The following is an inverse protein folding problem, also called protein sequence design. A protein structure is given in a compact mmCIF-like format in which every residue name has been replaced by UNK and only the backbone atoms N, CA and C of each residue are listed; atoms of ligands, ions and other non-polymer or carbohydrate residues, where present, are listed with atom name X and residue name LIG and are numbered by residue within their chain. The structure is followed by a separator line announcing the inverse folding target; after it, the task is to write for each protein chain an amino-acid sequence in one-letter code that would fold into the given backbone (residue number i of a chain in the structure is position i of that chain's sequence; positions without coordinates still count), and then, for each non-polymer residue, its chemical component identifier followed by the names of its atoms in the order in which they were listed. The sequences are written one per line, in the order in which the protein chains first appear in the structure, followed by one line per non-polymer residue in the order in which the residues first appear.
data_IF_183514743061
#
_entry.id   IF_183514743061
#
_cell.length_a   1.000
_cell.length_b   1.000
_cell.length_c   1.000
_cell.angle_alpha   90.00
_cell.angle_beta   90.00
_cell.angle_gamma   90.00
#
_symmetry.space_group_name_H-M   'P 1'
#
loop_
_entity.id
_entity.type
_entity.pdbx_description
1 polymer ?
#
# COMPACT_ATOMS: atom_id res chain seq x y z
N UNK A 1 25.82 -8.03 38.96
CA UNK A 1 24.37 -8.13 38.92
C UNK A 1 23.67 -7.48 37.68
N UNK A 2 22.98 -7.85 37.31
CA UNK A 2 22.03 -7.81 36.06
C UNK A 2 20.43 -8.21 36.27
N UNK A 3 19.82 -6.35 35.99
CA UNK A 3 18.37 -6.57 35.85
C UNK A 3 17.53 -7.34 34.61
N UNK A 4 16.71 -7.94 34.78
CA UNK A 4 15.80 -9.01 34.07
C UNK A 4 15.05 -7.77 33.38
N UNK A 5 15.28 -7.66 31.96
CA UNK A 5 14.12 -7.21 30.86
C UNK A 5 13.25 -8.09 31.36
N UNK A 6 11.95 -7.23 30.65
CA UNK A 6 10.72 -8.43 30.63
C UNK A 6 10.46 -8.21 29.45
N UNK A 7 10.26 -9.96 28.83
CA UNK A 7 9.68 -10.55 27.87
C UNK A 7 8.81 -9.70 27.38
N UNK A 8 8.45 -9.25 25.89
CA UNK A 8 7.09 -8.67 26.07
C UNK A 8 6.66 -9.70 25.31
N UNK A 9 5.22 -10.50 25.29
CA UNK A 9 4.72 -11.48 24.91
C UNK A 9 3.72 -10.36 23.42
N UNK A 10 3.94 -11.45 22.26
CA UNK A 10 3.29 -10.86 20.54
C UNK A 10 2.60 -11.33 20.84
N UNK A 11 1.15 -11.52 21.10
CA UNK A 11 -0.19 -12.09 20.92
C UNK A 11 -0.21 -12.36 19.14
N UNK A 12 -0.63 -13.90 18.85
CA UNK A 12 -0.44 -14.21 17.42
C UNK A 12 -1.89 -13.38 16.98
N UNK A 13 -1.23 -12.30 15.83
CA UNK A 13 -2.43 -12.17 15.13
C UNK A 13 -3.44 -12.73 14.21
N UNK A 14 -4.70 -12.44 14.49
CA UNK A 14 -5.70 -12.62 13.88
C UNK A 14 -5.97 -12.49 12.57
N UNK A 15 -5.71 -13.74 11.76
CA UNK A 15 -5.73 -13.44 10.33
C UNK A 15 -7.14 -12.92 9.38
N UNK A 16 -6.96 -12.25 8.51
CA UNK A 16 -7.66 -11.18 7.83
C UNK A 16 -9.08 -12.07 7.20
N UNK A 17 -10.10 -12.52 8.16
CA UNK A 17 -11.51 -13.07 7.44
C UNK A 17 -11.54 -11.93 6.22
N UNK A 18 -11.50 -13.17 5.16
CA UNK A 18 -11.91 -12.90 4.45
C UNK A 18 -13.15 -12.25 4.12
N UNK A 19 -13.81 -10.91 3.45
CA UNK A 19 -15.26 -10.77 3.61
C UNK A 19 -16.24 -11.50 2.69
N UNK A 20 -17.11 -12.38 3.80
CA UNK A 20 -18.04 -13.47 3.09
C UNK A 20 -18.92 -12.64 1.95
N UNK A 21 -18.15 -12.78 1.00
CA UNK A 21 -19.07 -12.13 -0.43
C UNK A 21 -21.20 -12.80 -0.18
N UNK A 22 -21.30 -11.67 0.54
CA UNK A 22 -23.00 -11.23 0.14
C UNK A 22 -23.56 -11.92 -1.26
N UNK A 23 -24.22 -12.27 -1.70
CA UNK A 23 -24.34 -12.97 -2.41
C UNK A 23 -25.55 -12.14 -3.09
N UNK A 24 -24.80 -10.96 -3.61
CA UNK A 24 -26.12 -9.97 -4.33
C UNK A 24 -26.67 -10.25 -5.46
N UNK A 25 -28.45 -10.33 -5.27
CA UNK A 25 -29.30 -10.59 -6.70
C UNK A 25 -28.79 -10.49 -7.97
N UNK A 26 -28.97 -10.74 -8.92
CA UNK A 26 -28.53 -10.38 -10.04
C UNK A 26 -29.27 -9.44 -10.64
N UNK A 27 -29.14 -7.98 -11.37
CA UNK A 27 -30.18 -7.44 -11.98
C UNK A 27 -30.38 -7.76 -13.73
N UNK A 28 -31.65 -7.41 -13.58
CA UNK A 28 -32.12 -8.53 -14.71
C UNK A 28 -32.86 -6.79 -16.00
N UNK A 29 -32.35 -6.99 -17.35
CA UNK A 29 -32.72 -5.93 -18.05
C UNK A 29 -32.80 -6.43 -19.92
N UNK A 30 -33.37 -5.76 -20.39
CA UNK A 30 -33.85 -6.65 -21.50
C UNK A 30 -34.40 -5.52 -22.27
N UNK A 31 -34.21 -5.85 -23.76
CA UNK A 31 -35.23 -5.42 -25.32
C UNK A 31 -35.76 -6.13 -26.02
N UNK A 32 -36.45 -5.25 -26.91
CA UNK A 32 -37.33 -6.20 -28.22
C UNK A 32 -36.93 -5.39 -29.26
N UNK A 33 -36.96 -6.51 -30.17
CA UNK A 33 -36.90 -6.16 -31.69
C UNK A 33 -38.26 -6.78 -32.56
N UNK A 34 -38.92 -5.48 -33.44
CA UNK A 34 -39.47 -6.12 -34.56
C UNK A 34 -38.87 -7.20 -35.45
N UNK A 35 -39.87 -8.31 -35.36
CA UNK A 35 -39.07 -9.45 -36.35
C UNK A 35 -40.50 -10.04 -36.72
N UNK A 36 -40.60 -10.88 -37.74
CA UNK A 36 -41.26 -11.98 -38.59
C UNK A 36 -41.09 -12.74 -38.99
N UNK A 37 -41.91 -13.97 -38.34
CA UNK A 37 -41.42 -15.33 -38.89
C UNK A 37 -41.66 -16.04 -39.84
N UNK A 38 -41.13 -16.00 -40.73
CA UNK A 38 -41.00 -16.73 -41.90
C UNK A 38 -41.51 -17.83 -42.31
N UNK A 39 -40.72 -18.81 -41.70
CA UNK A 39 -41.03 -20.45 -41.74
C UNK A 39 -41.25 -21.09 -40.15
N UNK A 40 -41.59 -22.12 -40.26
CA UNK A 40 -41.88 -22.80 -39.52
C UNK A 40 -41.14 -23.55 -38.09
N UNK A 41 -41.48 -23.81 -37.16
CA UNK A 41 -40.68 -23.02 -35.52
C UNK A 41 -39.64 -24.72 -35.83
N UNK A 42 -39.94 -25.95 -36.50
CA UNK A 42 -38.82 -26.75 -37.38
C UNK A 42 -37.56 -26.46 -38.15
N UNK A 43 -37.77 -25.60 -39.01
CA UNK A 43 -36.70 -24.90 -39.65
C UNK A 43 -36.15 -23.93 -38.85
N UNK A 44 -36.47 -23.32 -37.82
CA UNK A 44 -35.87 -22.17 -36.68
C UNK A 44 -34.82 -23.50 -36.30
N UNK A 45 -35.44 -24.52 -35.63
CA UNK A 45 -34.70 -25.43 -34.52
C UNK A 45 -33.66 -26.01 -35.48
N UNK A 46 -33.37 -26.52 -36.81
CA UNK A 46 -32.53 -26.74 -37.57
C UNK A 46 -31.15 -26.11 -37.85
N UNK A 47 -31.56 -24.67 -38.03
CA UNK A 47 -30.80 -23.53 -38.27
C UNK A 47 -30.05 -23.17 -36.71
N UNK A 48 -30.35 -23.32 -35.54
CA UNK A 48 -29.70 -23.16 -34.39
C UNK A 48 -28.95 -23.97 -33.63
N UNK A 49 -29.80 -25.54 -34.41
CA UNK A 49 -28.40 -26.65 -33.84
C UNK A 49 -27.23 -26.29 -33.90
N UNK A 50 -26.50 -25.90 -34.54
CA UNK A 50 -25.25 -25.43 -34.84
C UNK A 50 -24.85 -24.83 -33.35
N UNK A 51 -25.33 -24.43 -32.58
CA UNK A 51 -25.04 -23.51 -31.32
C UNK A 51 -25.34 -24.50 -30.25
N UNK A 52 -24.22 -25.34 -30.33
CA UNK A 52 -24.35 -26.47 -29.08
C UNK A 52 -23.91 -25.90 -27.86
N UNK A 53 -24.05 -24.27 -27.29
CA UNK A 53 -23.47 -23.45 -26.10
C UNK A 53 -25.29 -23.27 -25.49
N UNK A 54 -26.52 -23.45 -26.25
CA UNK A 54 -27.61 -22.73 -26.31
C UNK A 54 -28.56 -24.22 -25.95
N UNK A 55 -29.56 -24.00 -24.81
CA UNK A 55 -30.20 -24.49 -23.87
C UNK A 55 -31.42 -24.34 -24.91
N UNK A 56 -32.47 -25.00 -26.02
CA UNK A 56 -33.42 -24.65 -26.79
C UNK A 56 -34.91 -25.18 -26.30
N UNK A 57 -35.90 -24.29 -25.59
CA UNK A 57 -36.83 -24.90 -25.27
C UNK A 57 -38.13 -24.53 -26.09
N UNK A 58 -39.16 -25.33 -26.51
CA UNK A 58 -40.28 -25.14 -27.24
C UNK A 58 -41.03 -24.88 -26.34
N UNK A 59 -42.00 -23.49 -26.83
CA UNK A 59 -43.20 -23.00 -25.62
C UNK A 59 -44.14 -22.80 -26.66
N UNK A 60 -45.07 -23.17 -26.20
CA UNK A 60 -46.44 -22.73 -26.89
C UNK A 60 -46.86 -21.92 -28.13
N UNK A 61 -45.96 -20.65 -27.90
CA UNK A 61 -46.17 -19.65 -29.26
C UNK A 61 -44.95 -19.50 -29.65
N UNK A 62 -44.09 -19.84 -29.39
CA UNK A 62 -41.93 -19.61 -30.03
C UNK A 62 -41.15 -20.59 -29.43
N UNK A 63 -39.64 -20.11 -29.55
CA UNK A 63 -38.79 -20.57 -28.98
C UNK A 63 -38.14 -19.80 -27.97
N UNK A 64 -37.45 -20.89 -27.06
CA UNK A 64 -36.58 -19.77 -26.15
C UNK A 64 -35.30 -20.44 -26.22
N UNK A 65 -33.95 -19.88 -26.37
CA UNK A 65 -32.75 -19.67 -26.47
C UNK A 65 -32.46 -19.22 -25.16
N UNK A 66 -31.73 -20.13 -24.00
CA UNK A 66 -31.37 -19.63 -22.93
C UNK A 66 -29.41 -20.46 -22.88
N UNK A 67 -29.03 -18.74 -22.58
CA UNK A 67 -27.73 -19.42 -22.62
C UNK A 67 -27.28 -18.59 -21.31
N UNK A 68 -26.68 -20.07 -20.56
CA UNK A 68 -26.09 -19.85 -19.00
C UNK A 68 -25.02 -19.87 -19.27
N UNK A 69 -24.63 -18.71 -18.87
CA UNK A 69 -22.83 -18.67 -18.72
C UNK A 69 -22.44 -18.88 -17.62
N UNK A 70 -23.25 -18.34 -16.27
CA UNK A 70 -22.63 -19.24 -14.75
C UNK A 70 -23.64 -19.30 -14.13
N UNK A 71 -23.11 -20.56 -13.40
CA UNK A 71 -23.99 -21.04 -12.41
C UNK A 71 -23.46 -20.74 -10.84
N UNK A 72 -24.30 -20.75 -9.83
CA UNK A 72 -23.87 -20.64 -8.48
C UNK A 72 -23.34 -21.97 -7.84
N UNK A 73 -23.14 -22.02 -6.78
CA UNK A 73 -22.35 -23.50 -5.73
C UNK A 73 -23.64 -24.20 -6.01
N UNK A 74 -24.82 -23.98 -5.54
CA UNK A 74 -25.91 -24.35 -5.89
C UNK A 74 -26.62 -24.72 -7.01
N UNK A 75 -25.80 -24.65 -8.47
CA UNK A 75 -26.41 -24.93 -9.39
C UNK A 75 -27.46 -23.79 -10.11
N UNK A 76 -27.92 -22.76 -9.55
CA UNK A 76 -28.72 -21.50 -9.78
C UNK A 76 -27.99 -20.91 -11.23
N UNK A 77 -28.55 -20.31 -11.97
CA UNK A 77 -27.89 -19.63 -12.90
C UNK A 77 -27.78 -17.95 -12.38
N UNK A 78 -26.92 -17.49 -12.36
CA UNK A 78 -27.05 -16.05 -11.96
C UNK A 78 -26.11 -15.25 -13.21
N UNK A 79 -25.59 -15.36 -13.85
CA UNK A 79 -25.33 -14.81 -15.25
C UNK A 79 -25.94 -15.40 -16.61
N UNK A 80 -27.34 -14.98 -17.00
CA UNK A 80 -27.32 -15.73 -17.98
C UNK A 80 -28.25 -14.59 -19.26
N UNK A 81 -28.30 -14.94 -20.47
CA UNK A 81 -28.85 -14.50 -21.45
C UNK A 81 -30.16 -15.32 -22.10
N UNK A 82 -31.69 -14.84 -21.95
CA UNK A 82 -32.51 -15.61 -22.50
C UNK A 82 -32.96 -14.87 -23.54
N UNK A 83 -32.91 -15.63 -24.65
CA UNK A 83 -33.77 -14.66 -26.15
C UNK A 83 -35.10 -15.57 -26.65
N UNK A 84 -36.34 -14.91 -26.41
CA UNK A 84 -37.85 -15.44 -26.75
C UNK A 84 -37.81 -14.90 -28.11
N UNK A 85 -37.95 -15.97 -29.04
CA UNK A 85 -38.19 -16.02 -30.78
C UNK A 85 -39.77 -16.15 -30.60
N UNK A 86 -40.51 -14.92 -30.53
CA UNK A 86 -41.56 -14.66 -30.84
C UNK A 86 -42.54 -14.80 -31.89
N UNK A 87 -43.41 -15.10 -32.33
CA UNK A 87 -43.88 -14.97 -34.09
C UNK A 87 -43.51 -13.83 -34.83
N UNK A 88 -43.84 -12.52 -33.96
CA UNK A 88 -44.17 -11.20 -34.48
C UNK A 88 -42.44 -10.22 -33.43
N UNK A 89 -41.89 -11.26 -32.90
CA UNK A 89 -40.80 -10.52 -32.21
C UNK A 89 -40.10 -11.09 -31.88
N UNK A 90 -38.53 -10.62 -31.42
CA UNK A 90 -37.42 -11.14 -30.57
C UNK A 90 -37.26 -10.44 -29.20
N UNK A 91 -37.57 -11.16 -28.33
CA UNK A 91 -37.10 -10.47 -27.09
C UNK A 91 -35.58 -10.59 -26.16
N UNK A 92 -35.19 -10.40 -25.91
CA UNK A 92 -33.76 -10.40 -24.92
C UNK A 92 -34.02 -10.35 -23.73
N UNK A 93 -33.52 -10.94 -22.76
CA UNK A 93 -33.63 -10.74 -21.44
C UNK A 93 -32.38 -11.48 -20.52
N UNK A 94 -31.70 -10.50 -20.08
CA UNK A 94 -30.32 -10.70 -19.69
C UNK A 94 -30.05 -10.13 -18.42
N UNK A 95 -29.22 -10.91 -17.50
CA UNK A 95 -28.77 -10.93 -16.30
C UNK A 95 -27.44 -10.36 -16.24
N UNK A 96 -27.04 -9.39 -15.33
CA UNK A 96 -25.65 -9.15 -14.73
C UNK A 96 -25.58 -8.77 -13.39
N UNK A 97 -23.87 -9.23 -12.87
CA UNK A 97 -23.54 -9.17 -11.22
C UNK A 97 -23.04 -7.72 -11.21
N UNK A 98 -23.01 -7.19 -9.49
CA UNK A 98 -22.26 -5.95 -9.98
C UNK A 98 -20.89 -5.96 -9.84
N UNK A 99 -20.03 -6.85 -10.01
CA UNK A 99 -18.44 -7.07 -10.41
C UNK A 99 -18.41 -6.61 -11.40
N UNK A 100 -19.58 -6.25 -12.96
CA UNK A 100 -19.69 -6.62 -13.98
C UNK A 100 -20.26 -5.15 -14.91
N UNK A 101 -19.71 -4.37 -15.28
CA UNK A 101 -20.22 -3.12 -15.94
C UNK A 101 -21.11 -3.36 -16.79
N UNK A 102 -22.70 -3.10 -16.56
CA UNK A 102 -23.93 -3.31 -17.06
C UNK A 102 -23.55 -2.89 -18.59
N UNK A 103 -23.03 -2.21 -18.99
CA UNK A 103 -22.45 -1.22 -20.39
C UNK A 103 -21.40 -2.10 -21.19
N UNK A 104 -20.46 -3.00 -20.21
CA UNK A 104 -19.88 -4.42 -20.99
C UNK A 104 -20.99 -5.36 -21.09
N UNK A 105 -21.54 -6.02 -20.60
CA UNK A 105 -22.43 -6.88 -20.88
C UNK A 105 -23.34 -6.98 -21.15
N UNK A 106 -24.17 -5.27 -21.57
CA UNK A 106 -24.66 -4.81 -22.73
C UNK A 106 -24.17 -5.38 -24.69
N UNK A 107 -23.25 -5.24 -24.56
CA UNK A 107 -22.05 -5.37 -25.76
C UNK A 107 -21.73 -6.81 -25.56
N UNK A 108 -21.85 -7.63 -24.77
CA UNK A 108 -21.12 -8.71 -25.20
C UNK A 108 -22.51 -9.76 -25.36
N UNK A 109 -23.99 -9.39 -24.72
CA UNK A 109 -25.22 -10.04 -24.98
C UNK A 109 -25.63 -9.25 -26.95
N UNK A 110 -25.33 -8.13 -26.91
CA UNK A 110 -25.53 -7.82 -28.07
C UNK A 110 -24.50 -8.62 -29.42
N UNK A 111 -23.36 -8.64 -29.14
CA UNK A 111 -22.52 -10.01 -30.29
C UNK A 111 -23.31 -10.91 -29.90
N UNK A 112 -23.57 -11.80 -28.96
CA UNK A 112 -24.29 -12.71 -28.64
C UNK A 112 -25.85 -12.73 -29.74
N UNK A 113 -26.34 -11.85 -29.87
CA UNK A 113 -27.80 -11.17 -30.24
C UNK A 113 -27.32 -11.80 -31.96
N UNK A 114 -26.32 -10.72 -32.28
CA UNK A 114 -25.81 -10.52 -33.94
C UNK A 114 -25.55 -11.71 -34.55
N UNK A 115 -25.18 -12.56 -33.24
CA UNK A 115 -24.72 -14.46 -34.16
C UNK A 115 -25.60 -15.04 -33.86
N UNK A 116 -26.94 -14.37 -33.23
CA UNK A 116 -28.30 -15.52 -33.15
C UNK A 116 -29.17 -15.26 -34.68
N UNK A 117 -29.08 -13.48 -34.72
CA UNK A 117 -29.47 -12.78 -36.06
C UNK A 117 -28.96 -13.44 -37.32
N UNK A 118 -27.73 -13.51 -37.07
CA UNK A 118 -27.45 -13.95 -39.12
C UNK A 118 -27.74 -15.25 -39.28
N UNK A 119 -27.80 -16.24 -37.95
CA UNK A 119 -28.68 -17.96 -38.19
C UNK A 119 -29.86 -17.37 -38.86
N UNK A 120 -31.06 -16.77 -37.74
CA UNK A 120 -31.64 -16.38 -38.44
C UNK A 120 -32.08 -15.65 -39.56
N UNK A 121 -31.83 -15.21 -40.48
CA UNK A 121 -31.74 -14.11 -41.68
C UNK A 121 -32.66 -15.17 -42.94
N UNK A 122 -32.87 -16.41 -42.76
CA UNK A 122 -33.57 -17.22 -43.32
C UNK A 122 -35.08 -17.79 -43.05
N UNK A 123 -35.25 -17.19 -42.06
CA UNK A 123 -36.34 -17.72 -40.78
C UNK A 123 -37.29 -16.84 -40.52
N UNK A 124 -36.44 -15.70 -40.00
CA UNK A 124 -37.08 -14.42 -39.68
C UNK A 124 -36.67 -13.23 -40.72
N UNK A 125 -38.09 -12.35 -40.64
CA UNK A 125 -37.93 -11.39 -41.62
C UNK A 125 -37.24 -9.84 -39.93
N UNK A 126 -35.78 -9.63 -40.17
CA UNK A 126 -36.33 -9.17 -39.29
C UNK A 126 -36.06 -7.56 -39.21
N UNK A 127 -36.57 -6.61 -38.68
CA UNK A 127 -37.18 -4.94 -38.84
C UNK A 127 -35.65 -4.27 -38.83
N UNK A 128 -34.46 -4.28 -39.53
CA UNK A 128 -33.03 -3.87 -39.61
C UNK A 128 -33.24 -2.78 -39.39
N UNK A 129 -34.31 -1.70 -39.25
CA UNK A 129 -34.15 -0.60 -38.72
C UNK A 129 -34.40 -0.20 -37.10
N UNK A 130 -35.11 -1.05 -36.60
CA UNK A 130 -34.97 -0.95 -35.29
C UNK A 130 -33.34 -1.76 -34.54
N UNK A 131 -33.58 -3.47 -35.46
CA UNK A 131 -31.96 -3.41 -34.95
C UNK A 131 -30.76 -2.18 -34.64
N UNK A 132 -30.91 -1.57 -36.35
CA UNK A 132 -29.61 -0.48 -35.95
C UNK A 132 -30.03 0.60 -34.68
N UNK A 133 -31.28 0.67 -34.53
CA UNK A 133 -31.87 2.05 -33.59
C UNK A 133 -30.79 1.51 -32.23
N UNK A 134 -31.11 0.41 -31.88
CA UNK A 134 -30.48 -0.73 -30.71
C UNK A 134 -29.15 -0.68 -30.50
N UNK A 135 -28.05 -1.03 -31.44
CA UNK A 135 -26.98 -0.80 -32.09
C UNK A 135 -26.47 0.62 -31.36
N UNK A 136 -27.05 1.50 -32.08
CA UNK A 136 -26.31 2.98 -32.23
C UNK A 136 -26.36 3.29 -30.12
N UNK A 137 -27.52 3.02 -29.93
CA UNK A 137 -28.26 3.10 -28.60
C UNK A 137 -26.95 2.33 -27.27
N UNK A 138 -26.67 1.73 -28.30
CA UNK A 138 -25.43 0.54 -26.83
C UNK A 138 -24.21 1.43 -27.37
N UNK A 139 -23.87 1.72 -28.51
CA UNK A 139 -22.63 2.27 -29.11
C UNK A 139 -22.47 3.81 -28.38
N UNK A 140 -23.14 4.73 -28.73
CA UNK A 140 -23.08 5.66 -28.00
C UNK A 140 -23.03 5.88 -26.11
N UNK A 141 -23.82 5.04 -26.17
CA UNK A 141 -23.63 4.48 -24.11
C UNK A 141 -21.82 3.74 -24.02
N UNK A 142 -21.49 3.15 -25.13
CA UNK A 142 -19.90 2.54 -25.02
C UNK A 142 -19.03 3.75 -25.34
N UNK A 143 -19.76 4.97 -26.05
CA UNK A 143 -18.51 5.77 -26.32
C UNK A 143 -18.45 6.76 -25.13
N UNK A 144 -19.61 7.51 -25.05
CA UNK A 144 -19.71 7.93 -23.27
C UNK A 144 -18.65 7.42 -22.26
N UNK A 145 -19.17 5.94 -22.00
CA UNK A 145 -18.28 5.53 -21.22
C UNK A 145 -16.61 5.54 -21.13
N UNK A 146 -16.13 4.97 -22.89
CA UNK A 146 -14.86 5.28 -22.80
C UNK A 146 -13.83 6.42 -23.15
N UNK A 147 -15.21 7.42 -23.14
CA UNK A 147 -14.59 9.10 -22.67
C UNK A 147 -14.66 9.47 -21.28
N UNK A 148 -15.53 8.63 -20.75
CA UNK A 148 -15.70 9.42 -19.16
C UNK A 148 -14.61 9.04 -18.12
N UNK A 149 -13.96 7.20 -18.72
CA UNK A 149 -13.31 6.56 -18.43
C UNK A 149 -11.78 6.88 -18.37
N UNK A 150 -11.43 7.32 -20.08
CA UNK A 150 -10.20 8.41 -20.17
C UNK A 150 -9.53 9.46 -19.46
N UNK A 151 -10.89 10.45 -19.13
CA UNK A 151 -10.81 11.73 -18.35
C UNK A 151 -10.55 11.07 -17.40
N UNK A 152 -10.92 10.25 -16.56
CA UNK A 152 -10.82 9.86 -15.00
C UNK A 152 -9.77 9.18 -14.44
N UNK A 153 -9.22 8.48 -15.78
CA UNK A 153 -7.67 7.75 -15.92
C UNK A 153 -6.64 8.51 -16.12
N UNK A 154 -6.64 9.78 -17.23
CA UNK A 154 -5.99 10.71 -17.20
C UNK A 154 -5.48 11.41 -15.80
N UNK A 155 -6.89 11.93 -15.41
CA UNK A 155 -6.61 12.90 -13.86
C UNK A 155 -6.14 11.67 -13.02
N UNK A 156 -6.43 10.67 -12.75
CA UNK A 156 -5.52 9.85 -12.11
C UNK A 156 -3.82 9.75 -12.40
N UNK A 157 -4.08 9.46 -13.26
CA UNK A 157 -2.58 9.74 -13.75
C UNK A 157 -1.77 10.43 -13.61
N UNK A 158 -2.15 12.44 -13.76
CA UNK A 158 -1.86 12.81 -13.69
C UNK A 158 -1.15 13.59 -12.02
N UNK A 159 -2.60 13.10 -11.32
CA UNK A 159 -2.29 13.08 -9.81
C UNK A 159 -1.28 12.36 -8.85
N UNK A 160 -1.14 11.17 -9.89
CA UNK A 160 -0.51 10.19 -9.12
C UNK A 160 1.32 10.44 -9.49
N UNK A 161 1.62 11.26 -10.90
CA UNK A 161 2.78 11.95 -11.37
C UNK A 161 3.00 13.12 -10.40
N UNK A 162 2.08 14.15 -10.13
CA UNK A 162 2.31 14.87 -9.19
C UNK A 162 2.93 14.58 -7.69
N UNK A 163 1.88 13.47 -7.13
CA UNK A 163 2.81 12.68 -6.44
C UNK A 163 3.64 12.31 -6.35
N UNK A 164 4.61 11.42 -7.11
CA UNK A 164 5.69 10.66 -7.36
C UNK A 164 6.89 11.81 -7.56
N UNK A 165 6.23 13.01 -8.39
CA UNK A 165 7.20 14.02 -8.47
C UNK A 165 7.40 14.75 -6.76
N UNK A 166 6.85 14.93 -6.29
CA UNK A 166 6.43 15.45 -4.63
C UNK A 166 7.59 14.25 -3.88
N UNK A 167 7.22 13.09 -3.88
CA UNK A 167 7.98 11.95 -3.19
C UNK A 167 9.19 11.95 -3.27
N UNK A 168 9.75 11.91 -4.54
CA UNK A 168 11.57 12.16 -5.33
C UNK A 168 11.66 13.33 -5.04
N UNK A 169 11.36 14.57 -4.46
CA UNK A 169 11.75 16.06 -3.91
C UNK A 169 11.99 15.49 -2.27
N UNK A 170 11.03 15.34 -2.09
CA UNK A 170 10.87 14.72 -0.12
C UNK A 170 12.05 13.81 -0.16
N UNK A 171 12.22 12.39 -0.45
CA UNK A 171 13.48 12.12 -0.82
C UNK A 171 14.88 12.45 -1.11
N UNK A 172 14.96 13.11 -1.89
CA UNK A 172 16.06 14.57 -1.96
C UNK A 172 16.46 15.10 -1.58
N UNK A 173 15.59 16.27 -0.27
CA UNK A 173 15.69 16.84 0.82
C UNK A 173 16.07 16.16 1.92
N UNK A 174 15.61 14.93 2.60
CA UNK A 174 15.88 13.92 3.07
C UNK A 174 16.84 13.20 3.02
N UNK A 175 17.28 13.01 2.18
CA UNK A 175 18.81 12.56 1.77
C UNK A 175 19.76 13.56 2.18
N UNK A 176 19.94 14.70 1.26
CA UNK A 176 20.59 16.42 1.36
C UNK A 176 20.50 16.32 3.48
N UNK A 177 19.91 16.29 4.21
CA UNK A 177 19.74 16.84 5.62
C UNK A 177 20.14 15.67 6.20
N UNK A 178 20.11 14.26 5.88
CA UNK A 178 20.41 13.27 6.54
C UNK A 178 22.02 13.04 5.86
N UNK A 179 23.06 13.62 5.09
CA UNK A 179 24.08 13.87 4.64
C UNK A 179 24.82 14.87 5.70
N UNK A 180 24.14 16.31 5.69
CA UNK A 180 24.74 17.54 6.87
C UNK A 180 24.40 16.70 7.93
N UNK A 181 23.23 15.87 9.09
CA UNK A 181 23.62 15.60 10.12
C UNK A 181 24.58 14.76 10.37
N UNK A 182 25.05 13.68 9.63
CA UNK A 182 26.04 12.93 9.55
C UNK A 182 27.17 13.18 9.66
N UNK A 183 27.68 14.29 8.83
CA UNK A 183 28.90 15.58 8.30
C UNK A 183 28.78 16.02 10.33
N UNK A 184 27.92 16.70 10.20
CA UNK A 184 27.54 17.35 11.85
C UNK A 184 28.72 16.66 12.88
N UNK A 185 27.92 15.43 13.15
CA UNK A 185 27.79 14.04 14.26
C UNK A 185 29.08 13.66 13.65
N UNK A 186 30.23 13.46 12.71
CA UNK A 186 31.23 13.31 12.63
C UNK A 186 32.15 14.51 13.15
N UNK A 187 32.21 15.73 12.86
CA UNK A 187 32.54 16.90 13.47
C UNK A 187 32.59 16.78 15.18
N UNK A 188 31.50 16.92 15.33
CA UNK A 188 31.03 16.70 17.03
C UNK A 188 31.89 15.36 17.83
N UNK A 189 31.89 14.30 17.19
CA UNK A 189 32.66 13.00 17.76
C UNK A 189 34.48 13.30 17.72
N UNK A 190 34.64 14.17 16.43
CA UNK A 190 36.26 14.42 16.67
C UNK A 190 36.58 15.36 18.07
N UNK A 191 35.42 16.53 17.48
CA UNK A 191 35.79 17.69 19.14
C UNK A 191 35.93 17.06 20.61
N UNK A 192 34.55 16.07 20.63
CA UNK A 192 34.66 14.83 22.07
C UNK A 192 36.20 14.47 21.91
N UNK A 193 36.41 13.63 21.16
CA UNK A 193 37.13 13.25 20.85
C UNK A 193 38.92 13.98 21.51
N UNK A 194 38.98 14.88 20.95
CA UNK A 194 40.18 16.03 21.30
C UNK A 194 39.67 16.74 22.76
N UNK A 195 38.39 16.69 23.30
CA UNK A 195 38.37 17.41 24.49
C UNK A 195 38.82 16.12 25.86
N UNK A 196 38.56 14.71 25.38
CA UNK A 196 38.92 13.64 26.04
C UNK A 196 40.48 13.38 26.65
N UNK A 197 40.89 13.36 25.06
CA UNK A 197 42.45 13.77 25.00
C UNK A 197 43.17 14.80 26.08
N UNK A 198 42.09 15.60 25.86
CA UNK A 198 42.80 16.91 26.62
C UNK A 198 42.08 16.60 27.72
N UNK A 199 41.13 16.10 28.71
CA UNK A 199 41.02 15.74 29.97
C UNK A 199 42.15 14.34 30.33
N UNK A 200 42.46 13.59 29.68
CA UNK A 200 43.41 12.28 30.03
C UNK A 200 45.06 13.31 30.56
N UNK A 201 45.14 13.81 29.26
CA UNK A 201 46.33 14.64 29.64
C UNK A 201 46.66 15.45 31.05
N UNK A 202 45.26 16.33 31.19
CA UNK A 202 45.38 17.53 32.21
C UNK A 202 45.01 16.07 33.80
N UNK A 203 44.82 14.60 33.56
CA UNK A 203 44.25 13.93 34.64
C UNK A 203 45.96 12.79 34.77
N UNK A 204 47.06 12.96 34.04
CA UNK A 204 48.17 12.76 34.16
C UNK A 204 48.76 12.45 35.96
N UNK A 205 48.19 13.36 36.61
CA UNK A 205 48.44 13.12 37.92
C UNK A 205 46.81 12.64 38.56
N UNK A 206 46.91 11.58 39.34
CA UNK A 206 45.86 11.00 39.65
C UNK A 206 46.09 12.14 41.32
N UNK A 207 44.73 12.20 41.68
CA UNK A 207 44.86 12.93 43.19
C UNK A 207 45.47 12.35 43.91
N UNK A 208 45.27 10.78 43.98
CA UNK A 208 45.96 9.64 44.88
C UNK A 208 47.75 9.94 44.90
N UNK A 209 47.76 9.52 43.80
CA UNK A 209 49.33 9.79 43.43
C UNK A 209 49.80 11.26 43.90
N UNK A 210 48.98 12.25 43.68
CA UNK A 210 49.62 13.48 43.79
C UNK A 210 49.77 13.74 45.40
N UNK A 211 49.00 13.28 46.34
CA UNK A 211 48.79 13.11 47.57
C UNK A 211 50.20 12.26 48.30
N UNK A 212 50.06 11.03 47.22
CA UNK A 212 51.37 10.60 47.86
C UNK A 212 52.91 11.52 47.61
N UNK A 213 53.25 11.92 46.88
CA UNK A 213 54.16 12.80 46.29
C UNK A 213 54.11 13.97 47.35
N UNK A 214 52.90 14.41 47.82
CA UNK A 214 52.77 15.62 48.90
C UNK A 214 53.14 15.14 50.05
N UNK A 215 53.00 13.78 50.36
CA UNK A 215 53.78 13.18 51.69
C UNK A 215 55.50 13.12 51.33
N UNK A 216 55.38 12.30 50.15
CA UNK A 216 57.02 12.22 50.18
C UNK A 216 57.75 13.39 50.63
N UNK A 217 56.99 14.69 49.41
CA UNK A 217 58.05 15.79 49.49
C UNK A 217 57.74 16.31 50.74
N UNK A 218 57.39 16.42 51.48
CA UNK A 218 56.32 16.76 53.09
C UNK A 218 58.04 16.60 54.45
N UNK A 219 58.20 14.73 53.96
CA UNK A 219 59.09 13.99 54.46
C UNK A 219 60.46 14.22 54.25
N UNK A 220 60.65 14.63 53.05
CA UNK A 220 61.61 15.15 52.63
C UNK A 220 62.42 16.68 52.92
N UNK A 221 61.54 17.64 52.98
CA UNK A 221 61.59 19.18 53.05
C UNK A 221 61.10 19.47 54.42
N UNK A 222 61.34 18.50 55.71
CA UNK A 222 61.10 18.59 56.82
C UNK A 222 59.70 19.70 56.88
N UNK A 223 58.74 18.95 56.58
CA UNK A 223 57.49 19.39 56.54
C UNK A 223 56.59 20.70 56.02
N UNK A 224 58.14 21.72 55.48
CA UNK A 224 57.16 22.98 54.74
C UNK A 224 57.54 22.39 53.10
N UNK A 225 55.93 22.95 52.62
CA UNK A 225 55.47 23.00 51.11
C UNK A 225 56.20 24.40 50.63
N UNK A 226 56.65 24.51 49.88
CA UNK A 226 56.40 25.67 48.63
C UNK A 226 55.28 25.05 47.62
N UNK A 227 54.38 25.29 47.50
CA UNK A 227 53.64 25.22 46.57
C UNK A 227 53.73 25.38 45.33
N UNK A 228 54.26 26.54 45.04
CA UNK A 228 54.99 26.68 43.51
C UNK A 228 56.10 26.25 42.78
N UNK A 229 57.28 25.89 44.12
CA UNK A 229 58.01 24.67 43.46
C UNK A 229 57.61 23.15 43.18
N UNK A 230 56.75 23.20 43.55
CA UNK A 230 56.22 21.50 44.18
C UNK A 230 54.88 21.45 42.74
N UNK A 231 54.47 22.21 42.29
CA UNK A 231 53.69 22.55 41.32
C UNK A 231 54.43 22.33 39.97
N UNK A 232 55.64 23.35 40.06
CA UNK A 232 56.47 23.43 39.11
C UNK A 232 57.19 21.96 38.60
N UNK A 233 57.78 21.16 39.70
CA UNK A 233 58.59 19.92 39.62
C UNK A 233 57.37 18.82 39.00
N UNK A 234 56.11 18.91 39.89
CA UNK A 234 55.48 17.68 39.65
C UNK A 234 54.35 18.02 38.31
N UNK A 235 54.39 19.48 37.67
CA UNK A 235 53.78 19.95 36.12
C UNK A 235 52.14 20.19 36.47
N UNK A 236 51.81 20.18 37.90
CA UNK A 236 50.40 20.04 38.40
C UNK A 236 50.35 22.35 38.28
N UNK A 237 48.74 22.58 38.51
CA UNK A 237 48.31 23.87 38.96
C UNK A 237 48.86 23.71 40.32
N UNK A 238 49.58 25.04 40.80
CA UNK A 238 48.88 25.57 42.06
C UNK A 238 47.60 25.46 42.92
N UNK A 239 46.93 26.08 42.37
CA UNK A 239 45.33 25.22 42.87
C UNK A 239 45.32 24.43 43.56
N UNK A 240 45.27 23.15 42.34
CA UNK A 240 44.98 22.29 42.52
C UNK A 240 45.98 21.77 43.55
N UNK A 241 47.17 21.66 43.84
CA UNK A 241 47.95 21.61 44.81
C UNK A 241 47.20 21.99 46.52
N UNK A 242 46.83 22.96 46.02
CA UNK A 242 46.20 23.91 47.11
C UNK A 242 44.89 23.00 47.43
N UNK A 243 43.65 22.89 46.74
CA UNK A 243 42.68 22.06 46.84
C UNK A 243 43.07 20.84 47.35
N UNK A 244 44.05 20.12 47.10
CA UNK A 244 44.37 19.09 47.54
C UNK A 244 44.89 19.02 48.85
N UNK A 245 45.90 20.05 49.78
CA UNK A 245 46.31 19.91 50.65
C UNK A 245 45.32 20.50 51.46
N UNK A 246 44.13 21.14 51.10
CA UNK A 246 43.08 21.48 52.41
C UNK A 246 42.33 20.02 52.40
N UNK A 247 42.09 19.53 51.49
CA UNK A 247 41.71 17.99 51.07
C UNK A 247 42.29 17.15 52.49
N UNK A 248 43.08 17.19 52.07
CA UNK A 248 44.34 16.15 52.82
C UNK A 248 44.05 17.01 54.53
N UNK A 249 44.53 18.17 54.73
CA UNK A 249 44.01 18.70 56.12
C UNK A 249 42.62 18.29 56.28
N UNK A 250 41.34 18.40 56.01
CA UNK A 250 40.34 17.95 56.35
C UNK A 250 40.29 16.68 56.51
N UNK A 251 41.12 15.81 55.79
CA UNK A 251 40.76 14.33 56.16
C UNK A 251 41.68 13.71 56.96
N UNK A 252 42.28 14.53 57.45
CA UNK A 252 43.33 14.40 58.57
C UNK A 252 44.53 13.82 58.53
N UNK A 253 44.94 13.48 56.86
CA UNK A 253 46.38 13.20 56.75
C UNK A 253 47.26 14.11 57.22
N UNK A 254 47.13 15.52 57.82
CA UNK A 254 48.08 16.48 57.94
C UNK A 254 47.48 17.34 59.05
N UNK A 255 48.45 18.06 59.91
CA UNK A 255 47.96 19.04 60.49
C UNK A 255 48.54 20.01 60.15
N UNK A 256 47.60 21.22 60.10
CA UNK A 256 48.46 22.64 60.21
C UNK A 256 48.85 22.85 61.36
N UNK A 257 50.42 23.17 61.42
CA UNK A 257 50.94 23.49 62.96
C UNK A 257 50.99 25.15 62.53
N UNK A 258 50.17 25.34 63.92
CA UNK A 258 49.64 26.29 64.88
C UNK A 258 51.86 27.45 64.88
#
# INVERSE_FOLDING_TARGET
MAEPTPKATIAPGAAPQQPISTITEPFVEGFRIEAKRIKDVSDVLKVLAPLQFLEIAETKDGLVLINVERRDIQKNPYLFSITYLNPDSIEIVYSYVPDISPKRRRLEVLRYLLNVLTLLENVYFINHGQLFQVIDGIASRFFEYTSSSYDEVFSKYDALKEETERLRKNISELTSANEKLSKTNIEMKGRENDLLLRIKELEIVSDDVLMSRIQAWLSEHNYEINIADFARINRVSEQRVEELLNRMVREGYLSQRD
#
